data_IF_199180330032
#
_entry.id   IF_199180330032
#
_cell.length_a   1.000
_cell.length_b   1.000
_cell.length_c   1.000
_cell.angle_alpha   90.00
_cell.angle_beta   90.00
_cell.angle_gamma   90.00
#
_symmetry.space_group_name_H-M   'P 1'
#
loop_
_entity.id
_entity.type
_entity.pdbx_description
1 polymer ?
#
# COMPACT_ATOMS: atom_id res chain seq x y z
N UNK A 1 -4.94 -12.70 6.62
CA UNK A 1 -3.66 -12.74 7.28
C UNK A 1 -2.62 -13.82 6.22
N UNK A 2 -2.91 -14.97 6.33
CA UNK A 2 -2.09 -15.84 5.56
C UNK A 2 -2.19 -16.01 3.62
N UNK A 3 -3.37 -15.60 3.29
CA UNK A 3 -3.83 -15.52 1.60
C UNK A 3 -3.57 -14.23 1.37
N UNK A 4 -3.71 -13.08 2.49
CA UNK A 4 -3.14 -12.20 2.07
C UNK A 4 -1.94 -11.97 1.41
N UNK A 5 -0.72 -11.51 2.68
CA UNK A 5 0.65 -12.06 2.24
C UNK A 5 0.80 -12.78 0.91
N UNK A 6 0.28 -14.27 0.85
CA UNK A 6 0.26 -14.77 -0.26
C UNK A 6 0.25 -14.62 -1.07
N UNK A 7 -1.20 -14.09 -1.65
CA UNK A 7 -1.48 -13.10 -2.58
C UNK A 7 -0.67 -11.60 -3.31
N UNK A 8 -0.25 -11.35 -1.78
CA UNK A 8 0.93 -9.70 -2.12
C UNK A 8 1.90 -10.24 -2.80
N UNK A 9 2.43 -10.99 -1.87
CA UNK A 9 3.53 -11.59 -2.84
C UNK A 9 3.47 -12.43 -3.98
N UNK A 10 2.53 -12.96 -4.33
CA UNK A 10 1.93 -13.77 -5.99
C UNK A 10 2.15 -12.51 -7.07
N UNK A 11 1.37 -11.80 -6.58
CA UNK A 11 1.49 -10.62 -7.49
C UNK A 11 2.65 -9.30 -7.73
N UNK A 12 3.18 -8.97 -6.62
CA UNK A 12 4.24 -8.02 -6.43
C UNK A 12 5.78 -8.27 -5.98
N UNK A 13 6.85 -7.54 -6.96
CA UNK A 13 7.77 -7.72 -6.20
C UNK A 13 7.68 -6.51 -5.35
N UNK A 14 8.30 -7.15 -3.86
CA UNK A 14 8.57 -5.76 -2.79
C UNK A 14 9.61 -5.42 -2.72
N UNK A 15 10.31 -4.41 -2.72
CA UNK A 15 11.39 -3.67 -3.01
C UNK A 15 11.88 -2.75 -1.78
N UNK A 16 13.01 -2.02 -1.86
CA UNK A 16 13.26 -0.44 -1.48
C UNK A 16 12.77 0.70 -1.77
N UNK A 17 12.05 1.89 -1.66
CA UNK A 17 12.08 2.74 -2.42
C UNK A 17 13.42 3.44 -2.89
N UNK A 18 13.32 3.95 -4.22
CA UNK A 18 14.62 4.58 -4.69
C UNK A 18 14.30 6.00 -4.95
N UNK A 19 15.31 6.70 -3.73
CA UNK A 19 14.88 8.23 -4.00
C UNK A 19 16.80 8.28 -5.27
N UNK A 20 16.92 9.49 -5.36
CA UNK A 20 18.20 10.01 -6.18
C UNK A 20 18.57 9.01 -7.06
N UNK A 21 18.03 8.03 -7.03
CA UNK A 21 18.54 6.96 -7.58
C UNK A 21 19.97 5.81 -7.08
N UNK A 22 19.33 6.19 -5.29
CA UNK A 22 19.65 5.64 -4.13
C UNK A 22 18.18 4.63 -3.38
N UNK A 23 18.92 3.13 -3.11
CA UNK A 23 17.88 2.69 -2.46
C UNK A 23 17.89 2.90 -1.05
N UNK A 24 16.00 3.49 -0.26
CA UNK A 24 16.35 4.32 0.69
C UNK A 24 16.22 2.70 1.89
N UNK A 25 16.77 2.73 2.52
CA UNK A 25 16.23 1.60 3.62
C UNK A 25 15.66 2.54 4.52
N UNK A 26 14.05 1.83 4.93
CA UNK A 26 12.86 1.70 6.14
C UNK A 26 13.32 1.92 7.46
N UNK A 27 13.31 3.29 7.67
CA UNK A 27 13.58 3.52 9.54
C UNK A 27 12.72 2.70 10.00
N UNK A 28 12.90 1.62 10.75
CA UNK A 28 12.42 0.74 11.66
C UNK A 28 12.14 1.70 13.07
N UNK A 29 10.78 2.03 13.12
CA UNK A 29 10.33 3.39 13.68
C UNK A 29 8.50 2.96 14.17
N UNK A 30 7.90 2.78 15.51
CA UNK A 30 6.67 2.96 15.45
C UNK A 30 5.91 3.89 16.23
N UNK A 31 4.26 4.41 16.09
CA UNK A 31 3.93 5.13 16.63
C UNK A 31 3.90 4.56 18.25
N UNK A 32 3.92 6.09 18.83
CA UNK A 32 3.21 5.45 20.84
C UNK A 32 2.08 5.12 21.19
N UNK A 33 1.66 4.12 21.12
CA UNK A 33 0.65 3.56 21.57
C UNK A 33 0.58 1.79 22.43
N UNK A 34 -0.75 1.28 22.09
CA UNK A 34 -0.90 -0.40 22.79
C UNK A 34 -0.61 -1.05 21.62
N UNK A 35 -1.18 -0.82 20.10
CA UNK A 35 -0.26 -1.28 18.75
C UNK A 35 0.55 -0.40 18.11
N UNK A 36 1.42 -1.49 18.29
CA UNK A 36 2.62 -1.00 17.42
C UNK A 36 2.77 -1.12 16.13
N UNK A 37 2.24 0.12 15.72
CA UNK A 37 1.93 1.06 14.13
C UNK A 37 3.08 1.30 14.07
N UNK A 38 3.82 0.79 12.56
CA UNK A 38 4.97 1.00 12.25
C UNK A 38 4.81 2.94 11.29
N UNK A 39 6.06 3.95 11.83
CA UNK A 39 5.70 4.92 11.46
C UNK A 39 5.58 5.20 9.51
N UNK A 40 4.91 6.13 8.88
CA UNK A 40 4.83 6.19 7.74
C UNK A 40 6.15 5.83 6.77
N UNK A 41 6.15 5.04 6.43
CA UNK A 41 7.68 4.78 5.24
C UNK A 41 6.84 4.56 3.74
N UNK A 42 7.85 4.85 2.75
CA UNK A 42 7.34 4.41 1.66
C UNK A 42 8.25 3.49 0.93
N UNK A 43 7.24 2.82 0.64
CA UNK A 43 7.09 1.18 -0.10
C UNK A 43 7.58 1.28 -1.77
N UNK A 44 8.03 0.17 -2.19
CA UNK A 44 7.86 0.29 -3.53
C UNK A 44 7.01 -1.47 -4.26
N UNK A 45 6.18 -1.31 -4.86
CA UNK A 45 5.24 -2.56 -5.37
C UNK A 45 5.36 -2.54 -6.28
N UNK A 46 6.18 -3.17 -7.13
CA UNK A 46 6.29 -3.65 -9.00
C UNK A 46 5.60 -5.07 -9.22
N UNK A 47 4.51 -4.85 -9.98
CA UNK A 47 4.14 -5.76 -10.21
C UNK A 47 5.10 -6.75 -11.16
N UNK A 48 4.82 -8.26 -10.57
CA UNK A 48 6.13 -9.49 -11.16
C UNK A 48 5.28 -9.65 -12.34
N UNK A 49 4.79 -9.17 -13.37
CA UNK A 49 4.13 -9.44 -14.77
C UNK A 49 3.32 -8.46 -15.48
N UNK A 50 3.06 -7.96 -16.66
CA UNK A 50 1.55 -7.77 -16.86
C UNK A 50 0.69 -8.40 -17.10
N UNK A 51 0.30 -9.89 -17.25
CA UNK A 51 -0.72 -10.31 -16.13
C UNK A 51 -1.00 -9.78 -14.69
N UNK A 52 -0.04 -10.06 -13.96
CA UNK A 52 -0.27 -9.21 -12.10
C UNK A 52 -1.06 -8.29 -12.20
N UNK A 53 -0.21 -7.08 -13.40
CA UNK A 53 -0.54 -5.82 -13.83
C UNK A 53 -2.59 -5.88 -13.72
N UNK A 54 -2.47 -6.46 -14.51
CA UNK A 54 -3.91 -6.65 -15.44
C UNK A 54 -5.03 -7.27 -14.73
N UNK A 55 -4.43 -8.28 -13.69
CA UNK A 55 -5.27 -8.65 -12.33
C UNK A 55 -5.25 -7.60 -11.75
N UNK A 56 -4.59 -6.75 -11.23
CA UNK A 56 -4.93 -5.69 -10.45
C UNK A 56 -5.73 -4.38 -10.61
N UNK A 57 -5.55 -4.35 -12.11
CA UNK A 57 -6.31 -3.37 -12.83
C UNK A 57 -7.39 -3.50 -12.72
N UNK A 58 -8.09 -5.00 -12.74
CA UNK A 58 -9.30 -5.42 -12.49
C UNK A 58 -10.42 -4.96 -11.63
N UNK A 59 -9.89 -5.07 -10.46
CA UNK A 59 -10.81 -4.69 -9.70
C UNK A 59 -10.95 -3.37 -9.33
N UNK A 60 -10.43 -2.37 -10.20
CA UNK A 60 -11.20 -1.22 -10.06
C UNK A 60 -12.50 -1.33 -11.67
N UNK A 61 -12.64 -2.09 -11.39
CA UNK A 61 -13.41 -2.49 -12.84
C UNK A 61 -14.56 -3.29 -12.61
N UNK A 62 -14.32 -4.52 -11.64
CA UNK A 62 -15.55 -5.44 -10.84
C UNK A 62 -16.32 -4.63 -10.03
N UNK A 63 -15.38 -3.86 -9.27
CA UNK A 63 -16.18 -2.96 -7.99
C UNK A 63 -15.94 -1.42 -8.47
N UNK A 64 -16.80 -0.95 -8.50
CA UNK A 64 -17.02 0.81 -8.92
C UNK A 64 -16.08 1.38 -7.14
N UNK A 65 -14.97 2.45 -7.85
CA UNK A 65 -14.76 2.47 -6.75
C UNK A 65 -15.51 4.01 -6.14
N UNK A 66 -16.27 3.44 -4.96
CA UNK A 66 -16.73 4.67 -3.68
C UNK A 66 -16.30 5.38 -3.94
N UNK A 67 -16.90 6.78 -4.06
CA UNK A 67 -15.92 8.61 -3.48
C UNK A 67 -15.53 8.25 -1.88
N UNK A 68 -14.56 8.32 -1.10
CA UNK A 68 -14.43 8.21 -0.32
C UNK A 68 -15.24 9.16 0.68
N UNK A 69 -15.40 8.74 1.87
CA UNK A 69 -16.09 9.63 3.12
C UNK A 69 -15.48 10.43 3.70
N UNK A 70 -13.90 11.04 3.35
CA UNK A 70 -12.89 11.38 3.72
C UNK A 70 -13.43 13.14 3.36
N UNK A 71 -14.43 13.63 2.64
CA UNK A 71 -15.08 14.72 2.62
C UNK A 71 -15.90 14.90 4.03
N UNK A 72 -16.84 14.18 3.87
CA UNK A 72 -17.25 14.35 5.36
C UNK A 72 -16.69 14.58 6.66
N UNK A 73 -15.38 14.13 6.70
CA UNK A 73 -14.86 14.07 7.97
C UNK A 73 -13.96 15.38 8.46
N UNK A 74 -14.08 15.99 6.84
CA UNK A 74 -13.76 17.40 6.98
C UNK A 74 -14.27 18.59 7.10
N UNK A 75 -15.67 18.24 7.54
CA UNK A 75 -16.60 19.07 7.56
C UNK A 75 -16.92 19.20 9.00
N UNK A 76 -16.54 17.98 9.80
CA UNK A 76 -16.40 17.29 11.36
C UNK A 76 -15.52 18.41 12.18
N UNK A 77 -14.52 18.92 11.63
CA UNK A 77 -13.33 19.72 12.39
C UNK A 77 -13.86 21.10 12.82
N UNK A 78 -14.39 21.38 13.32
CA UNK A 78 -14.95 22.86 13.80
C UNK A 78 -14.06 23.39 14.89
#
# INVERSE_FOLDING_TARGET
MYLTIAQNLAVFNIKKAVENGKDVEPIVSFSQGIISHPLPFKPNLVPRSAKAEALIRSVEEDYSIMESDAKELLSINM
#
